data_IF_128022523233
#
_entry.id   IF_128022523233
#
_cell.length_a   1.000
_cell.length_b   1.000
_cell.length_c   1.000
_cell.angle_alpha   90.00
_cell.angle_beta   90.00
_cell.angle_gamma   90.00
#
_symmetry.space_group_name_H-M   'P 1'
#
loop_
_entity.id
_entity.type
_entity.pdbx_description
1 polymer ?
#
# COMPACT_ATOMS: atom_id res chain seq x y z
N UNK A 1 15.56 0.95 27.11
CA UNK A 1 14.71 0.46 25.78
C UNK A 1 15.95 0.28 24.73
N UNK A 2 15.30 -0.99 24.32
CA UNK A 2 16.40 -1.81 22.99
C UNK A 2 15.99 -0.91 21.68
N UNK A 3 17.02 -0.88 20.97
CA UNK A 3 16.58 -0.89 19.54
C UNK A 3 15.11 -1.56 18.93
N UNK A 4 15.32 -2.81 18.93
CA UNK A 4 14.38 -3.30 18.64
C UNK A 4 13.16 -2.70 19.55
N UNK A 5 12.73 -2.48 20.70
CA UNK A 5 11.26 -2.27 21.20
C UNK A 5 11.41 -0.83 20.33
N UNK A 6 12.03 0.04 20.21
CA UNK A 6 11.74 1.37 19.60
C UNK A 6 11.34 1.18 18.06
N UNK A 7 11.54 0.22 17.21
CA UNK A 7 11.25 -0.26 15.77
C UNK A 7 9.89 -0.79 15.80
N UNK A 8 9.66 -2.14 16.70
CA UNK A 8 8.42 -2.69 17.17
C UNK A 8 7.25 -1.37 17.58
N UNK A 9 7.70 -0.23 18.29
CA UNK A 9 6.86 0.94 18.78
C UNK A 9 6.51 1.59 17.35
N UNK A 10 7.32 1.95 16.29
CA UNK A 10 7.37 2.61 15.41
C UNK A 10 6.46 1.50 14.28
N UNK A 11 6.65 0.53 14.21
CA UNK A 11 5.56 -0.35 13.24
C UNK A 11 4.33 -0.15 13.57
N UNK A 12 4.12 0.17 15.31
CA UNK A 12 2.73 0.16 15.86
C UNK A 12 2.03 1.02 15.31
N UNK A 13 2.93 2.07 15.70
CA UNK A 13 2.32 3.72 15.17
C UNK A 13 2.24 3.70 13.95
N UNK A 14 2.54 3.41 13.13
CA UNK A 14 2.53 3.50 11.75
C UNK A 14 1.71 2.51 11.33
N UNK A 15 1.20 1.63 11.77
CA UNK A 15 -0.29 0.50 11.84
C UNK A 15 -1.66 1.33 12.34
N UNK A 16 -1.31 2.14 12.96
CA UNK A 16 -2.36 3.20 13.63
C UNK A 16 -2.23 4.41 13.19
N UNK A 17 -1.17 4.58 11.93
CA UNK A 17 -1.95 6.10 11.15
C UNK A 17 -2.38 5.54 9.49
N UNK A 18 -2.25 4.09 9.59
CA UNK A 18 -2.54 3.58 8.37
C UNK A 18 -3.93 3.89 7.59
N UNK A 19 -5.03 3.87 8.68
CA UNK A 19 -6.16 4.46 7.91
C UNK A 19 -6.29 5.86 7.48
N UNK A 20 -5.75 6.86 8.30
CA UNK A 20 -5.27 8.21 7.82
C UNK A 20 -4.98 8.05 6.61
N UNK A 21 -3.77 7.32 6.09
CA UNK A 21 -3.26 7.26 4.66
C UNK A 21 -4.12 6.94 3.79
N UNK A 22 -4.71 6.02 4.29
CA UNK A 22 -6.03 5.32 3.07
C UNK A 22 -6.95 6.93 2.69
N UNK A 23 -7.55 7.04 3.83
CA UNK A 23 -8.15 8.53 3.42
C UNK A 23 -7.64 9.60 2.44
N UNK A 24 -6.16 9.97 2.91
CA UNK A 24 -6.04 10.37 1.89
C UNK A 24 -5.77 10.12 0.31
N UNK A 25 -5.49 8.84 -0.05
CA UNK A 25 -5.39 8.31 -0.61
C UNK A 25 -6.92 8.37 -1.78
N UNK A 26 -7.97 8.22 -0.97
CA UNK A 26 -9.04 8.10 -1.21
C UNK A 26 -9.57 10.10 -1.96
N UNK A 27 -9.14 10.78 -1.24
CA UNK A 27 -8.98 12.43 -1.30
C UNK A 27 -8.53 12.62 -2.53
N UNK A 28 -7.53 12.11 -3.14
CA UNK A 28 -6.44 12.30 -3.94
C UNK A 28 -6.75 11.56 -5.19
N UNK A 29 -8.04 10.79 -5.05
CA UNK A 29 -8.37 9.66 -6.49
C UNK A 29 -7.91 10.35 -7.72
N UNK A 30 -8.48 11.71 -7.78
CA UNK A 30 -8.61 12.35 -8.77
C UNK A 30 -7.28 12.95 -9.83
N UNK A 31 -6.58 13.03 -8.29
CA UNK A 31 -4.81 13.59 -8.89
C UNK A 31 -3.88 13.07 -9.05
N UNK A 32 -3.45 12.14 -9.87
CA UNK A 32 -2.38 11.35 -10.06
C UNK A 32 -0.95 11.59 -9.86
N UNK A 33 -0.69 12.73 -9.63
CA UNK A 33 0.78 13.17 -9.23
C UNK A 33 0.47 13.15 -7.74
N UNK A 34 -0.68 13.33 -6.96
CA UNK A 34 -0.56 13.13 -5.33
C UNK A 34 -0.30 11.82 -5.04
N UNK A 35 -1.15 10.93 -5.71
CA UNK A 35 -1.61 9.65 -5.92
C UNK A 35 0.01 9.16 -5.72
N UNK A 36 0.55 9.27 -6.89
CA UNK A 36 2.38 8.77 -7.36
C UNK A 36 2.98 9.25 -5.53
N UNK A 37 2.99 10.22 -5.46
CA UNK A 37 3.59 10.75 -4.40
C UNK A 37 3.19 10.16 -2.36
N UNK A 38 2.16 9.42 -2.50
CA UNK A 38 1.24 8.84 -1.69
C UNK A 38 2.06 7.47 -1.58
N UNK A 39 1.97 6.46 -3.22
CA UNK A 39 2.06 5.21 -3.18
C UNK A 39 3.49 5.17 -3.11
N UNK A 40 4.37 6.14 -3.62
CA UNK A 40 5.75 6.25 -3.28
C UNK A 40 6.45 6.34 -1.93
N UNK A 41 6.06 7.33 -0.97
CA UNK A 41 5.82 7.21 0.41
C UNK A 41 5.38 5.87 1.21
N UNK A 42 4.12 5.48 0.98
CA UNK A 42 3.91 4.46 1.43
C UNK A 42 4.47 2.98 1.07
N UNK A 43 5.12 2.84 -0.26
CA UNK A 43 6.25 1.92 -0.53
C UNK A 43 7.69 2.32 0.53
N UNK A 44 7.73 2.96 0.97
CA UNK A 44 9.02 3.79 1.88
C UNK A 44 8.73 3.06 2.69
N UNK A 45 7.88 3.35 3.40
CA UNK A 45 7.05 3.19 5.56
C UNK A 45 7.10 1.84 5.21
N UNK A 46 6.69 0.97 4.07
CA UNK A 46 6.44 -0.38 3.93
C UNK A 46 7.70 -1.21 4.32
N UNK A 47 8.55 -0.62 4.01
CA UNK A 47 10.36 -1.34 4.27
C UNK A 47 10.92 -1.11 5.21
N UNK A 48 10.65 0.21 5.52
CA UNK A 48 11.24 1.04 6.80
C UNK A 48 10.22 0.04 8.19
N UNK A 49 9.52 0.13 8.25
CA UNK A 49 8.60 -0.91 9.33
C UNK A 49 8.57 -2.04 9.06
N UNK A 50 9.33 -2.71 8.51
CA UNK A 50 8.72 -4.59 8.04
C UNK A 50 7.51 -5.07 7.39
N UNK A 51 7.34 -4.16 6.58
CA UNK A 51 5.18 -4.66 6.39
C UNK A 51 5.49 -4.46 4.70
N UNK A 52 5.94 -6.00 4.33
CA UNK A 52 6.24 -5.98 2.84
C UNK A 52 5.22 -5.95 1.78
N UNK A 53 3.94 -6.30 2.65
CA UNK A 53 2.22 -6.34 1.57
C UNK A 53 2.14 -5.06 1.51
N UNK A 54 2.32 -3.96 2.09
CA UNK A 54 2.41 -2.53 1.66
C UNK A 54 3.47 -1.82 0.39
N UNK A 55 4.39 -2.42 0.72
CA UNK A 55 6.23 -1.98 -0.40
C UNK A 55 5.29 -2.62 -1.26
N UNK A 56 4.90 -4.13 -1.56
CA UNK A 56 4.54 -4.53 -2.86
C UNK A 56 3.63 -4.06 -3.28
N UNK A 57 2.57 -3.74 -2.68
CA UNK A 57 1.18 -2.97 -3.49
C UNK A 57 1.87 -1.81 -3.63
N UNK A 58 2.19 -1.07 -3.05
CA UNK A 58 2.34 0.55 -3.16
C UNK A 58 3.11 0.71 -4.47
N UNK A 59 4.01 -0.07 -4.50
CA UNK A 59 5.32 -0.50 -5.85
C UNK A 59 4.14 -0.02 -7.10
N UNK A 60 3.59 -1.22 -7.23
CA UNK A 60 3.01 -1.82 -8.43
C UNK A 60 1.85 -0.53 -8.59
N UNK A 61 1.11 0.30 -7.32
CA UNK A 61 0.27 1.49 -7.81
C UNK A 61 0.64 2.25 -8.22
N UNK A 62 2.05 2.94 -7.68
CA UNK A 62 2.94 3.87 -8.12
C UNK A 62 3.69 3.92 -9.66
N UNK A 63 3.84 2.33 -10.26
CA UNK A 63 4.00 2.43 -11.14
C UNK A 63 2.78 2.31 -12.57
N UNK A 64 1.46 2.23 -11.64
CA UNK A 64 0.44 2.16 -12.32
C UNK A 64 -0.10 3.53 -12.61
N UNK A 65 0.53 4.68 -11.44
CA UNK A 65 0.37 6.33 -11.72
C UNK A 65 1.35 6.95 -13.00
N UNK A 66 1.85 6.20 -13.29
CA UNK A 66 3.50 6.78 -14.49
C UNK A 66 2.74 6.93 -15.69
N UNK A 67 1.44 5.88 -15.89
CA UNK A 67 0.88 5.50 -17.25
C UNK A 67 -0.55 5.10 -16.98
N UNK A 68 -1.45 5.44 -16.47
CA UNK A 68 -2.61 5.36 -15.88
C UNK A 68 -3.46 4.34 -17.09
N UNK A 69 -3.87 2.80 -16.94
CA UNK A 69 -4.46 2.01 -17.74
C UNK A 69 -6.19 2.71 -17.49
N UNK A 70 -6.79 2.42 -18.97
CA UNK A 70 -8.32 2.39 -18.69
C UNK A 70 -9.41 1.88 -17.73
N UNK A 71 -8.48 1.21 -16.72
CA UNK A 71 -9.02 0.61 -15.72
C UNK A 71 -8.19 1.26 -14.03
N UNK A 72 -7.60 2.42 -14.40
CA UNK A 72 -7.10 2.51 -13.10
C UNK A 72 -7.63 3.05 -11.98
N UNK A 73 -9.14 2.99 -12.01
CA UNK A 73 -9.73 3.93 -10.92
C UNK A 73 -10.47 2.24 -10.55
N UNK A 74 -10.82 0.71 -10.83
CA UNK A 74 -11.02 -0.54 -10.51
C UNK A 74 -9.79 -0.75 -9.66
N UNK A 75 -8.41 -0.59 -10.44
CA UNK A 75 -7.04 -0.94 -9.45
C UNK A 75 -6.53 0.18 -8.13
N UNK A 76 -7.36 1.15 -8.52
CA UNK A 76 -7.19 2.05 -7.03
C UNK A 76 -8.28 1.63 -6.01
N UNK A 77 -9.42 1.10 -6.60
CA UNK A 77 -10.63 0.61 -5.11
C UNK A 77 -10.07 -0.69 -4.58
N UNK A 78 -9.26 -1.54 -5.47
CA UNK A 78 -8.97 -2.51 -4.99
C UNK A 78 -7.49 -2.21 -4.64
N UNK A 79 -6.49 -1.42 -4.58
CA UNK A 79 -5.35 -1.03 -3.82
C UNK A 79 -6.16 -0.54 -2.32
N UNK A 80 -6.76 0.25 -2.22
CA UNK A 80 -7.60 0.83 -1.08
C UNK A 80 -8.31 -0.36 -0.33
N UNK A 81 -8.83 -1.35 -0.66
CA UNK A 81 -9.55 -2.34 0.22
C UNK A 81 -8.63 -3.23 0.16
N UNK A 82 -7.21 -3.65 -0.26
CA UNK A 82 -6.21 -4.03 0.08
C UNK A 82 -5.60 -3.68 1.37
N UNK A 83 -5.42 -2.32 0.84
CA UNK A 83 -4.74 -1.45 2.44
C UNK A 83 -5.34 -1.53 3.49
N UNK A 84 -6.89 -1.97 3.58
CA UNK A 84 -8.05 -1.83 4.54
C UNK A 84 -7.53 -3.14 5.13
N UNK A 85 -7.76 -4.56 4.33
CA UNK A 85 -7.26 -5.94 4.53
C UNK A 85 -5.96 -5.91 5.36
N UNK A 86 -4.96 -5.62 5.08
CA UNK A 86 -3.53 -5.44 5.51
C UNK A 86 -3.67 -4.57 6.80
N UNK A 87 -4.77 -3.39 7.39
CA UNK A 87 -4.71 -2.88 8.70
C UNK A 87 -5.41 -3.93 9.38
N UNK A 88 -6.44 -4.43 8.93
CA UNK A 88 -7.15 -5.66 9.74
C UNK A 88 -6.26 -6.52 10.29
N UNK A 89 -5.55 -7.43 9.20
CA UNK A 89 -4.91 -8.34 9.83
C UNK A 89 -3.54 -8.06 10.94
N UNK A 90 -3.18 -6.74 10.59
CA UNK A 90 -1.59 -6.27 11.39
C UNK A 90 -2.09 -5.80 12.56
N UNK A 91 -3.60 -5.52 12.83
CA UNK A 91 -4.38 -5.30 14.11
C UNK A 91 -4.57 -6.20 14.26
N UNK A 92 -4.82 -7.68 13.99
CA UNK A 92 -5.19 -9.12 14.41
C UNK A 92 -4.09 -9.96 14.83
N UNK A 93 -2.79 -9.26 14.37
CA UNK A 93 -1.42 -9.93 14.60
C UNK A 93 -1.36 -11.19 13.91
N UNK A 94 -1.97 -11.37 12.24
CA UNK A 94 -2.49 -12.47 11.48
C UNK A 94 -1.33 -12.23 10.04
N UNK A 95 -0.88 -13.08 9.80
CA UNK A 95 -0.32 -13.32 8.51
C UNK A 95 -1.50 -12.40 7.11
N UNK A 96 -1.20 -11.78 6.08
CA UNK A 96 -1.87 -11.71 5.37
C UNK A 96 -1.21 -12.12 3.58
N UNK A 97 -1.54 -12.86 2.94
CA UNK A 97 -0.89 -12.90 1.85
C UNK A 97 -1.82 -12.81 0.71
N UNK A 98 -0.87 -11.54 0.83
CA UNK A 98 -0.74 -10.71 -0.67
C UNK A 98 -0.66 -11.28 -1.82
N UNK A 99 0.22 -12.19 -1.95
CA UNK A 99 0.82 -12.68 -3.63
C UNK A 99 -0.68 -13.57 -4.51
N UNK A 100 -1.13 -14.14 -2.80
CA UNK A 100 -2.32 -15.20 -3.63
C UNK A 100 -3.98 -14.38 -3.14
N UNK A 101 -3.99 -12.87 -3.35
CA UNK A 101 -5.32 -12.25 -3.50
C UNK A 101 -5.62 -11.81 -4.44
N UNK A 102 -6.55 -12.54 -5.08
CA UNK A 102 -7.05 -11.90 -6.59
C UNK A 102 -7.10 -10.48 -6.94
N UNK A 103 -7.32 -9.54 -6.19
CA UNK A 103 -6.80 -8.58 -6.20
C UNK A 103 -6.01 -7.78 -6.01
N UNK A 104 -4.91 -8.46 -5.49
CA UNK A 104 -3.31 -7.68 -5.99
C UNK A 104 -2.79 -8.53 -7.06
N UNK A 105 -3.16 -10.12 -7.65
CA UNK A 105 -2.56 -10.33 -8.96
C UNK A 105 -3.64 -9.44 -10.16
N UNK A 106 -4.42 -8.73 -9.76
CA UNK A 106 -5.20 -7.84 -10.90
C UNK A 106 -4.54 -7.03 -10.80
N UNK A 107 -4.09 -5.70 -10.08
CA UNK A 107 -2.95 -5.03 -9.81
C UNK A 107 -1.74 -5.08 -10.27
N UNK A 108 -1.34 -6.02 -10.07
CA UNK A 108 0.28 -6.73 -10.78
C UNK A 108 0.11 -6.77 -12.09
N UNK A 109 -1.09 -7.42 -12.39
CA UNK A 109 -1.01 -7.42 -14.17
C UNK A 109 -1.00 -6.18 -14.83
N UNK A 110 -1.70 -4.96 -13.89
CA UNK A 110 -1.50 -3.91 -14.58
C UNK A 110 -0.34 -3.30 -14.69
N UNK A 111 0.59 -3.55 -13.60
CA UNK A 111 2.38 -2.79 -13.54
C UNK A 111 2.47 -3.30 -14.66
N UNK A 112 3.24 -2.86 -15.63
CA UNK A 112 4.41 -2.72 -16.70
C UNK A 112 5.79 -2.40 -15.72
N UNK A 113 6.28 -3.19 -15.35
CA UNK A 113 7.90 -2.74 -15.21
C UNK A 113 8.38 -1.77 -16.74
N UNK A 114 9.15 -0.47 -16.49
CA UNK A 114 9.64 0.06 -17.03
C UNK A 114 10.90 -0.66 -17.64
N UNK A 115 11.38 -1.33 -18.44
CA UNK A 115 12.38 -1.78 -18.76
C UNK A 115 14.06 -0.99 -18.78
#
# INVERSE_FOLDING_TARGET
>A
MSIQNLLNQLKEEYIQELPQKIQTIQEHKNNISLLRDDFHKLKGTGKTYGIPEISELAKHMEWITLAPPANFEEALTKAIHLLEQIYTFQTQKRNFSLNENPDFLFIKSLSKQPD
#
